data_IF_328763402980
#
_entry.id   IF_328763402980
#
_cell.length_a   1.000
_cell.length_b   1.000
_cell.length_c   1.000
_cell.angle_alpha   90.00
_cell.angle_beta   90.00
_cell.angle_gamma   90.00
#
_symmetry.space_group_name_H-M   'P 1'
#
loop_
_entity.id
_entity.type
_entity.pdbx_description
1 polymer ?
#
# COMPACT_ATOMS: atom_id res chain seq x y z
N UNK A 1 25.39 5.74 24.58
CA UNK A 1 24.11 6.57 24.70
C UNK A 1 24.30 7.38 23.23
N UNK A 2 23.73 7.47 22.30
CA UNK A 2 24.26 8.43 20.99
C UNK A 2 22.94 8.27 20.58
N UNK A 3 22.21 9.47 20.28
CA UNK A 3 21.02 10.03 19.74
C UNK A 3 21.63 10.36 18.81
N UNK A 4 21.24 9.37 17.14
CA UNK A 4 21.89 9.74 16.37
C UNK A 4 20.44 10.52 15.80
N UNK A 5 20.70 11.59 14.69
CA UNK A 5 20.24 13.08 14.40
C UNK A 5 19.26 12.23 13.52
N UNK A 6 17.89 12.37 14.01
CA UNK A 6 16.92 12.71 13.35
C UNK A 6 16.77 14.35 12.33
N UNK A 7 17.09 13.29 11.46
CA UNK A 7 16.69 14.61 9.97
C UNK A 7 15.63 15.40 10.61
N UNK A 8 15.62 16.61 10.46
CA UNK A 8 14.32 17.59 10.86
C UNK A 8 13.63 17.67 9.13
N UNK A 9 12.50 16.65 9.47
CA UNK A 9 11.96 15.97 8.62
C UNK A 9 10.73 17.38 9.76
N UNK A 10 10.02 18.50 8.66
CA UNK A 10 9.51 19.55 9.02
C UNK A 10 8.38 18.29 9.32
N UNK A 11 7.75 18.12 10.15
CA UNK A 11 6.64 17.47 10.95
C UNK A 11 6.56 16.02 11.60
N UNK A 12 7.83 15.37 11.59
CA UNK A 12 7.84 13.89 12.11
C UNK A 12 8.41 13.63 13.44
N UNK A 13 8.39 15.04 14.44
CA UNK A 13 8.88 14.71 16.13
C UNK A 13 8.01 14.20 17.13
N UNK A 14 6.78 14.29 16.48
CA UNK A 14 5.60 13.77 17.64
C UNK A 14 4.87 12.69 17.03
N UNK A 15 5.43 11.79 16.24
CA UNK A 15 4.88 10.57 15.90
C UNK A 15 5.93 9.45 15.75
N UNK A 16 6.75 8.64 16.69
CA UNK A 16 7.43 7.25 17.09
C UNK A 16 7.05 6.40 16.07
N UNK A 17 5.73 5.71 16.07
CA UNK A 17 5.85 4.77 15.18
C UNK A 17 5.58 4.69 14.03
N UNK A 18 5.24 6.19 13.00
CA UNK A 18 5.06 6.46 11.73
C UNK A 18 6.65 6.36 11.41
N UNK A 19 7.64 6.78 12.48
CA UNK A 19 8.67 7.50 12.20
C UNK A 19 10.05 6.12 12.04
N UNK A 20 9.16 4.94 12.92
CA UNK A 20 10.03 3.73 12.62
C UNK A 20 9.74 2.93 11.74
N UNK A 21 8.27 3.31 10.98
CA UNK A 21 7.60 2.46 9.90
C UNK A 21 8.86 2.74 8.72
N UNK A 22 8.89 4.33 8.70
CA UNK A 22 10.02 4.94 7.07
C UNK A 22 11.36 4.23 7.79
N UNK A 23 11.91 4.47 9.26
CA UNK A 23 13.34 3.47 9.57
C UNK A 23 13.13 2.15 8.39
N UNK A 24 12.00 1.63 8.81
CA UNK A 24 12.06 -0.12 8.56
C UNK A 24 12.07 0.19 6.90
N UNK A 25 11.16 0.88 6.38
CA UNK A 25 11.35 1.44 4.62
C UNK A 25 12.73 1.57 4.39
N UNK A 26 13.90 2.25 4.51
CA UNK A 26 14.49 2.53 4.64
C UNK A 26 15.66 1.79 4.63
N UNK A 27 15.89 1.15 6.02
CA UNK A 27 16.31 -0.45 5.81
C UNK A 27 16.31 -1.74 5.05
N UNK A 28 15.01 -1.61 4.57
CA UNK A 28 15.08 -2.71 3.43
C UNK A 28 15.11 -2.10 2.64
N UNK A 29 15.08 -0.94 2.00
CA UNK A 29 15.73 -0.72 0.55
C UNK A 29 17.35 -0.67 0.31
N UNK A 30 17.91 -0.50 1.57
CA UNK A 30 19.75 -0.66 2.06
C UNK A 30 19.92 -2.13 2.12
N UNK A 31 19.09 -2.92 1.84
CA UNK A 31 18.96 -4.25 2.06
C UNK A 31 18.66 -5.07 0.71
N UNK A 32 18.24 -4.59 -0.36
CA UNK A 32 18.15 -4.34 -1.68
C UNK A 32 16.82 -5.11 -1.45
N UNK A 33 16.06 -4.82 -0.52
CA UNK A 33 14.41 -5.41 -0.63
C UNK A 33 13.48 -3.74 -1.18
N UNK A 34 13.02 -3.66 -2.39
CA UNK A 34 12.45 -2.61 -3.08
C UNK A 34 11.47 -2.31 -3.10
N UNK A 35 11.20 -0.79 -3.13
CA UNK A 35 9.61 -1.00 -3.14
C UNK A 35 8.99 -1.56 -4.63
N UNK A 36 7.95 -2.14 -4.77
CA UNK A 36 7.20 -2.57 -6.11
C UNK A 36 6.31 -1.53 -6.74
N UNK A 37 6.20 -1.44 -7.85
CA UNK A 37 5.24 -0.82 -8.72
C UNK A 37 4.02 -1.26 -8.48
N UNK A 38 3.08 -0.30 -8.31
CA UNK A 38 1.73 -1.07 -8.28
C UNK A 38 1.19 -0.41 -9.63
N UNK A 39 0.73 -1.55 -10.92
CA UNK A 39 0.31 -1.10 -12.09
C UNK A 39 -0.93 -0.92 -11.81
N UNK A 40 -2.30 -1.26 -11.52
CA UNK A 40 -3.26 -0.48 -11.43
C UNK A 40 -3.41 0.96 -11.34
N UNK A 41 -3.76 1.40 -11.80
CA UNK A 41 -4.24 2.59 -12.00
C UNK A 41 -3.18 3.63 -12.67
N UNK A 42 -3.40 5.17 -12.47
CA UNK A 42 -3.22 6.20 -13.43
C UNK A 42 -1.81 6.48 -13.21
N UNK A 43 -1.04 6.34 -11.85
CA UNK A 43 0.20 7.09 -11.87
C UNK A 43 1.50 6.37 -11.16
N UNK A 44 2.55 6.79 -10.94
CA UNK A 44 3.65 6.10 -10.36
C UNK A 44 3.13 5.90 -8.75
N UNK A 45 2.68 4.72 -8.21
CA UNK A 45 2.56 4.26 -6.86
C UNK A 45 3.36 2.93 -6.80
N UNK A 46 3.89 2.43 -5.60
CA UNK A 46 4.65 1.86 -4.56
C UNK A 46 4.51 0.95 -3.85
N UNK A 47 4.02 -0.57 -3.70
CA UNK A 47 4.19 -0.69 -2.56
C UNK A 47 5.66 -0.90 -1.44
N UNK A 48 5.89 -0.39 -0.62
CA UNK A 48 7.14 -0.01 0.04
C UNK A 48 7.03 -1.47 1.72
N UNK A 49 8.02 -2.25 1.08
CA UNK A 49 8.79 -2.98 2.25
C UNK A 49 9.31 -2.66 3.68
N UNK A 50 9.27 -3.90 4.59
CA UNK A 50 10.28 -3.36 5.65
C UNK A 50 11.22 -4.97 5.45
N UNK A 51 12.36 -5.09 6.13
CA UNK A 51 13.26 -6.05 6.25
C UNK A 51 12.90 -7.25 6.30
N UNK A 52 11.56 -7.60 6.45
CA UNK A 52 11.11 -8.88 6.26
C UNK A 52 10.14 -9.08 4.92
N UNK A 53 10.00 -8.39 4.09
CA UNK A 53 9.64 -8.27 3.04
C UNK A 53 8.21 -7.86 2.98
N UNK A 54 7.79 -7.73 4.42
CA UNK A 54 6.18 -7.87 4.15
C UNK A 54 5.69 -5.91 4.14
N UNK A 55 4.61 -5.55 3.34
CA UNK A 55 4.10 -3.95 2.70
C UNK A 55 3.68 -3.26 3.75
N UNK A 56 4.29 -2.08 3.88
CA UNK A 56 4.08 -1.31 5.14
C UNK A 56 3.61 0.04 4.88
N UNK A 57 3.57 0.31 3.40
CA UNK A 57 2.69 1.46 2.80
C UNK A 57 2.64 1.59 1.37
N UNK A 58 1.85 2.19 0.74
CA UNK A 58 2.04 3.00 -0.32
C UNK A 58 2.63 4.23 -0.48
N UNK A 59 4.18 4.44 -1.21
CA UNK A 59 4.65 5.48 -1.62
C UNK A 59 4.08 6.29 -3.39
N UNK A 60 3.69 7.44 -2.54
CA UNK A 60 3.33 8.21 -4.16
C UNK A 60 4.27 9.13 -4.65
N UNK A 61 5.54 9.16 -4.95
CA UNK A 61 6.32 10.04 -5.77
C UNK A 61 5.59 11.58 -6.69
N UNK A 62 6.03 12.78 -6.23
CA UNK A 62 5.32 14.18 -7.08
C UNK A 62 5.37 13.96 -8.43
N UNK A 63 6.92 13.26 -8.58
CA UNK A 63 7.34 14.31 -9.88
C UNK A 63 6.96 12.56 -10.80
N UNK A 64 6.14 11.52 -10.33
CA UNK A 64 6.16 10.59 -11.13
C UNK A 64 4.00 10.65 -11.11
N UNK A 65 3.76 11.68 -10.81
CA UNK A 65 1.87 11.60 -10.83
C UNK A 65 1.39 11.79 -12.26
N UNK A 66 0.84 12.19 -12.11
CA UNK A 66 -0.21 12.08 -14.09
C UNK A 66 0.37 13.30 -14.37
N UNK A 67 0.58 14.65 -13.88
CA UNK A 67 1.14 15.77 -14.65
C UNK A 67 2.52 16.30 -13.98
N UNK A 68 3.14 14.99 -13.32
CA UNK A 68 4.59 15.23 -13.29
C UNK A 68 5.53 14.97 -14.50
N UNK A 69 6.54 15.74 -14.14
CA UNK A 69 7.63 16.13 -15.26
C UNK A 69 7.82 14.33 -15.54
N UNK A 70 8.06 13.52 -15.37
CA UNK A 70 8.72 12.15 -15.57
C UNK A 70 7.52 11.41 -15.40
N UNK A 71 6.51 11.45 -15.75
CA UNK A 71 5.14 10.34 -16.24
C UNK A 71 5.60 10.10 -17.71
N UNK A 72 5.65 8.83 -17.45
CA UNK A 72 5.73 7.64 -18.89
C UNK A 72 4.30 7.78 -19.94
N UNK A 73 3.25 8.39 -19.19
CA UNK A 73 1.98 8.23 -20.19
C UNK A 73 2.54 9.90 -21.18
N UNK A 74 3.42 9.81 -22.04
CA UNK A 74 3.43 10.93 -23.16
C UNK A 74 2.16 11.56 -23.89
N UNK A 75 1.14 10.48 -23.66
CA UNK A 75 -0.12 10.76 -24.68
C UNK A 75 -1.09 12.17 -23.84
N UNK A 76 -0.76 12.61 -23.13
CA UNK A 76 -1.55 13.96 -22.49
C UNK A 76 -0.94 15.11 -22.61
N UNK A 77 0.30 15.29 -23.24
CA UNK A 77 1.01 16.50 -24.06
C UNK A 77 0.04 16.72 -25.20
N UNK A 78 0.00 15.73 -25.94
CA UNK A 78 -0.54 15.66 -27.25
C UNK A 78 -2.36 15.97 -27.13
N UNK A 79 -2.77 15.80 -26.29
CA UNK A 79 -4.14 16.06 -26.46
C UNK A 79 -3.94 17.45 -25.38
N UNK A 80 -3.08 18.20 -24.30
CA UNK A 80 -3.01 19.25 -23.93
C UNK A 80 -3.11 20.54 -25.22
N UNK A 81 -2.59 20.20 -26.73
CA UNK A 81 -2.51 21.11 -27.90
C UNK A 81 -3.75 21.12 -28.31
N UNK A 82 -4.99 19.81 -28.47
CA UNK A 82 -5.71 19.57 -29.35
C UNK A 82 -7.65 19.92 -29.08
N UNK A 83 -7.39 20.13 -27.40
CA UNK A 83 -8.91 20.41 -26.84
C UNK A 83 -8.34 21.14 -25.28
N UNK A 84 -8.24 22.27 -25.30
CA UNK A 84 -7.82 23.70 -23.84
C UNK A 84 -8.54 23.19 -22.80
N UNK A 85 -10.15 22.45 -22.65
CA UNK A 85 -11.47 22.75 -22.39
C UNK A 85 -11.77 21.22 -21.29
N UNK A 86 -11.52 19.92 -21.91
CA UNK A 86 -11.54 18.29 -21.63
C UNK A 86 -10.89 17.70 -21.14
N UNK A 87 -9.44 18.07 -20.53
CA UNK A 87 -8.82 16.76 -19.74
C UNK A 87 -7.70 17.93 -19.13
N UNK A 88 -8.25 17.13 -17.56
CA UNK A 88 -7.66 17.84 -15.98
C UNK A 88 -8.73 18.19 -15.57
N UNK A 89 -8.71 18.14 -13.88
CA UNK A 89 -9.44 18.68 -13.46
C UNK A 89 -9.39 20.08 -13.31
N UNK A 90 -9.61 21.25 -14.03
CA UNK A 90 -8.90 22.27 -13.93
C UNK A 90 -9.25 22.78 -12.38
N UNK A 91 -10.06 22.29 -11.86
CA UNK A 91 -10.07 22.82 -10.04
C UNK A 91 -8.81 22.18 -9.65
N UNK A 92 -8.70 21.86 -9.84
CA UNK A 92 -7.20 20.96 -8.89
C UNK A 92 -5.80 21.90 -9.13
N UNK A 93 -5.29 22.20 -8.32
CA UNK A 93 -3.92 22.69 -8.51
C UNK A 93 -3.15 20.97 -8.83
N UNK A 94 -2.37 21.86 -10.16
CA UNK A 94 -1.64 21.24 -10.35
C UNK A 94 0.17 20.48 -9.77
N UNK A 95 0.36 18.91 -9.80
CA UNK A 95 1.64 18.24 -9.10
C UNK A 95 1.67 18.35 -7.44
N UNK A 96 0.32 18.98 -6.93
CA UNK A 96 0.19 18.51 -5.22
C UNK A 96 -0.88 17.56 -5.00
N UNK A 97 -0.99 16.67 -5.73
CA UNK A 97 -1.76 15.39 -5.25
C UNK A 97 -1.30 14.67 -3.87
N UNK A 98 0.18 14.58 -3.96
CA UNK A 98 0.91 14.39 -2.91
C UNK A 98 0.37 14.83 -1.22
N UNK A 99 0.01 16.11 -1.89
CA UNK A 99 -0.27 17.09 -0.40
C UNK A 99 -1.73 16.58 -0.02
N UNK A 100 -2.62 16.69 -0.96
CA UNK A 100 -3.86 15.99 -0.96
C UNK A 100 -4.11 15.09 -0.32
N UNK A 101 -3.36 13.94 -0.48
CA UNK A 101 -3.10 12.86 0.24
C UNK A 101 -2.62 12.83 1.88
N UNK A 102 -1.59 13.70 1.92
CA UNK A 102 -1.39 14.11 3.61
C UNK A 102 -2.12 15.00 4.12
N UNK A 103 -3.00 15.88 3.23
CA UNK A 103 -3.99 16.99 3.92
C UNK A 103 -5.12 16.23 4.11
N UNK A 104 -5.56 14.79 3.61
CA UNK A 104 -6.90 13.85 3.70
C UNK A 104 -6.66 13.31 5.08
N UNK A 105 -5.20 12.62 5.66
CA UNK A 105 -4.99 12.23 6.73
C UNK A 105 -5.23 13.12 7.85
N UNK A 106 -4.50 14.12 7.76
CA UNK A 106 -4.22 15.84 8.51
C UNK A 106 -5.89 15.84 9.08
N UNK A 107 -6.82 16.36 8.08
CA UNK A 107 -8.09 16.53 8.46
C UNK A 107 -8.60 15.21 9.11
N UNK A 108 -8.80 13.95 8.70
CA UNK A 108 -9.02 12.77 9.66
C UNK A 108 -9.07 12.95 10.90
N UNK A 109 -7.18 13.43 11.22
CA UNK A 109 -6.86 13.17 12.59
C UNK A 109 -7.45 14.18 13.38
N UNK A 110 -7.76 15.53 12.36
CA UNK A 110 -8.33 16.83 13.43
C UNK A 110 -9.29 16.57 14.18
N UNK A 111 -10.03 15.81 13.21
CA UNK A 111 -11.82 15.18 12.76
C UNK A 111 -11.84 14.23 13.83
N UNK A 112 -10.89 13.27 14.09
CA UNK A 112 -10.96 12.44 15.40
C UNK A 112 -12.27 11.14 14.32
N UNK A 113 -12.02 11.27 12.67
CA UNK A 113 -12.62 10.43 11.56
C UNK A 113 -12.06 8.94 12.36
N UNK A 114 -10.72 8.42 12.34
CA UNK A 114 -10.03 7.08 11.94
C UNK A 114 -9.96 6.37 10.94
N UNK A 115 -10.69 7.06 9.75
CA UNK A 115 -10.64 6.01 8.06
C UNK A 115 -9.68 6.19 7.33
N UNK A 116 -8.66 7.20 7.51
CA UNK A 116 -7.68 7.72 6.82
C UNK A 116 -6.60 6.90 6.96
N UNK A 117 -5.93 5.75 6.68
CA UNK A 117 -4.58 5.61 7.27
C UNK A 117 -3.75 6.33 7.46
N UNK A 118 -2.90 6.32 8.50
CA UNK A 118 -1.75 7.66 8.40
C UNK A 118 -0.82 7.95 6.73
N UNK A 119 -0.99 9.33 7.12
CA UNK A 119 -0.37 9.68 5.69
C UNK A 119 0.42 10.61 5.89
N UNK A 120 1.92 11.06 5.70
CA UNK A 120 2.61 12.01 5.63
C UNK A 120 3.75 11.87 4.58
N UNK A 121 4.14 13.33 4.62
CA UNK A 121 5.16 14.11 4.03
C UNK A 121 6.24 13.57 3.95
N UNK A 122 6.75 12.53 3.13
CA UNK A 122 8.15 11.83 3.43
C UNK A 122 9.15 12.07 2.08
N UNK A 123 10.48 11.74 2.42
CA UNK A 123 11.25 11.36 1.24
C UNK A 123 12.19 10.30 1.28
N UNK A 124 11.97 9.47 -0.23
CA UNK A 124 12.65 8.16 -0.05
C UNK A 124 13.98 8.60 -1.50
N UNK A 125 14.58 7.12 -1.22
CA UNK A 125 15.36 6.83 -2.30
C UNK A 125 14.99 5.60 -2.77
N UNK A 126 15.16 4.91 -4.15
CA UNK A 126 14.98 3.44 -4.51
C UNK A 126 15.40 3.92 -5.91
N UNK A 127 16.60 2.92 -6.31
CA UNK A 127 16.45 2.45 -7.47
C UNK A 127 14.93 2.02 -8.33
N UNK A 128 14.31 1.40 -7.86
CA UNK A 128 13.17 0.98 -9.11
C UNK A 128 11.90 2.35 -9.05
N UNK A 129 12.16 3.74 -8.59
CA UNK A 129 11.35 4.77 -8.80
C UNK A 129 12.27 5.33 -9.77
N UNK A 130 11.06 6.37 -10.99
CA UNK A 130 11.55 6.58 -12.60
C UNK A 130 12.39 7.70 -11.95
N UNK A 131 13.94 7.51 -12.32
CA UNK A 131 14.62 8.45 -12.45
C UNK A 131 14.84 8.76 -13.86
N UNK A 132 15.10 9.84 -14.24
CA UNK A 132 15.41 10.21 -15.34
C UNK A 132 17.13 9.59 -15.96
N UNK A 133 17.52 9.43 -17.33
CA UNK A 133 18.46 8.47 -17.45
C UNK A 133 20.15 9.09 -17.17
N UNK A 134 19.88 9.89 -17.38
CA UNK A 134 21.21 10.82 -16.82
C UNK A 134 21.54 10.65 -15.32
N UNK A 135 20.64 10.97 -14.44
CA UNK A 135 20.67 10.38 -12.92
C UNK A 135 21.21 9.15 -12.80
N UNK A 136 20.75 8.41 -13.48
CA UNK A 136 20.88 6.58 -13.67
C UNK A 136 22.23 6.10 -13.75
N UNK A 137 23.10 6.90 -14.74
CA UNK A 137 23.84 7.05 -15.19
C UNK A 137 25.31 7.46 -14.18
N UNK A 138 25.05 8.77 -13.54
CA UNK A 138 25.41 9.10 -12.50
C UNK A 138 25.54 8.41 -10.89
N UNK A 139 24.59 7.35 -10.93
CA UNK A 139 24.78 6.52 -9.91
C UNK A 139 25.38 5.22 -10.33
N UNK A 140 25.36 4.38 -11.61
CA UNK A 140 26.47 3.53 -11.69
C UNK A 140 28.00 4.00 -11.39
N UNK A 141 28.19 4.85 -11.84
CA UNK A 141 29.56 5.60 -11.82
C UNK A 141 29.82 5.10 -10.67
N UNK A 142 28.66 6.06 -9.79
CA UNK A 142 29.46 6.16 -8.17
C UNK A 142 29.51 4.89 -7.69
N UNK A 143 28.74 3.78 -7.88
CA UNK A 143 28.68 2.28 -7.36
C UNK A 143 30.10 1.63 -7.86
N UNK A 144 30.64 1.93 -9.13
CA UNK A 144 31.60 1.36 -9.26
C UNK A 144 32.70 1.86 -9.30
N UNK A 145 32.68 3.20 -8.27
CA UNK A 145 33.76 3.84 -7.76
C UNK A 145 33.90 3.49 -6.15
N UNK A 146 32.89 3.19 -5.49
CA UNK A 146 32.59 2.98 -4.18
C UNK A 146 32.65 1.10 -3.83
N UNK A 147 32.52 0.49 -5.02
CA UNK A 147 33.46 -0.82 -4.58
C UNK A 147 34.73 -1.12 -4.62
N UNK A 148 35.45 0.04 -5.63
CA UNK A 148 37.15 0.01 -5.64
C UNK A 148 37.60 1.01 -4.24
N UNK A 149 36.97 1.31 -3.65
CA UNK A 149 37.32 2.23 -2.39
C UNK A 149 36.39 2.50 -1.33
N UNK A 150 36.40 1.37 -0.30
CA UNK A 150 35.21 1.00 0.66
C UNK A 150 35.17 2.30 1.86
N UNK A 151 36.41 2.65 2.10
CA UNK A 151 36.71 3.54 3.07
C UNK A 151 36.70 5.12 3.60
N UNK A 152 35.71 6.12 2.79
CA UNK A 152 35.55 7.33 2.91
C UNK A 152 34.13 7.69 2.88
N UNK A 153 33.72 7.58 4.45
CA UNK A 153 32.51 8.65 4.67
C UNK A 153 31.39 7.81 4.44
N UNK A 154 30.49 8.01 6.47
CA UNK A 154 29.54 7.51 6.16
C UNK A 154 28.49 8.28 5.75
N UNK A 155 26.83 7.16 5.85
CA UNK A 155 25.67 7.92 6.26
C UNK A 155 24.93 8.69 4.88
N UNK A 156 23.93 8.41 4.24
CA UNK A 156 22.81 8.36 3.18
C UNK A 156 23.13 9.13 2.03
N UNK A 157 24.81 8.97 1.32
CA UNK A 157 24.37 9.26 0.06
C UNK A 157 25.05 7.81 -1.35
N UNK A 158 24.84 6.63 -0.57
CA UNK A 158 25.09 5.78 -1.61
C UNK A 158 24.97 4.81 -2.45
N UNK A 159 23.50 5.19 -3.03
CA UNK A 159 22.76 5.21 -4.40
C UNK A 159 23.45 6.59 -5.39
N UNK A 160 23.33 7.66 -5.27
CA UNK A 160 23.43 8.81 -6.24
C UNK A 160 22.80 9.29 -6.65
N UNK A 161 21.40 8.37 -6.31
CA UNK A 161 19.86 9.00 -6.84
C UNK A 161 19.64 9.81 -5.87
N UNK A 162 18.90 11.09 -6.33
CA UNK A 162 18.43 12.26 -5.60
C UNK A 162 16.93 12.09 -4.46
N UNK A 163 17.01 11.68 -3.07
CA UNK A 163 15.86 11.83 -2.73
C UNK A 163 14.80 12.33 -3.08
N UNK A 164 13.34 11.60 -3.82
CA UNK A 164 11.80 11.74 -4.11
C UNK A 164 10.79 12.05 -3.25
N UNK A 165 10.41 12.89 -3.34
CA UNK A 165 9.53 13.68 -2.17
C UNK A 165 8.41 13.29 -2.63
N UNK A 166 7.34 12.77 -1.95
CA UNK A 166 6.33 11.96 -2.11
C UNK A 166 4.85 11.80 -0.81
N UNK A 167 3.71 11.47 -1.11
CA UNK A 167 3.04 11.04 0.18
C UNK A 167 3.69 9.65 0.65
N UNK A 168 3.20 8.84 2.04
CA UNK A 168 3.62 7.55 2.36
C UNK A 168 2.49 7.42 2.94
N UNK A 169 1.83 6.57 2.79
CA UNK A 169 0.27 6.19 3.58
C UNK A 169 0.53 4.82 3.89
N UNK A 170 0.42 4.52 5.61
CA UNK A 170 0.48 3.32 5.90
C UNK A 170 -0.73 2.01 5.40
N UNK A 171 0.28 0.98 5.02
CA UNK A 171 -0.86 0.02 4.30
C UNK A 171 -1.39 -0.97 5.07
N UNK A 172 -2.97 -0.61 4.93
CA UNK A 172 -4.07 -1.48 6.07
C UNK A 172 -4.28 -2.99 5.33
N UNK A 173 -4.05 -3.78 6.04
CA UNK A 173 -4.28 -5.50 5.71
C UNK A 173 -5.59 -5.90 6.34
N UNK A 174 -6.14 -6.90 5.44
CA UNK A 174 -7.66 -7.45 5.37
C UNK A 174 -8.82 -6.39 4.43
N UNK A 175 -8.50 -5.62 4.00
CA UNK A 175 -9.51 -5.18 3.60
C UNK A 175 -9.58 -5.08 2.09
N UNK A 176 -10.99 -4.76 1.71
CA UNK A 176 -11.49 -4.91 0.07
C UNK A 176 -11.95 -4.33 -0.52
N UNK A 177 -12.31 -3.59 -1.87
CA UNK A 177 -12.88 -2.76 -2.47
C UNK A 177 -14.70 -2.38 -1.96
N UNK A 178 -14.85 -1.43 -1.84
CA UNK A 178 -15.93 -1.46 -1.17
C UNK A 178 -17.14 -2.06 -2.12
N UNK A 179 -16.99 -1.78 -3.24
CA UNK A 179 -17.82 -2.90 -4.57
C UNK A 179 -18.17 -3.89 -4.00
N UNK A 180 -16.94 -4.64 -3.91
CA UNK A 180 -16.61 -6.07 -3.61
C UNK A 180 -17.95 -6.49 -2.30
N UNK A 181 -17.42 -5.54 -1.13
CA UNK A 181 -18.57 -5.85 0.37
C UNK A 181 -19.69 -5.52 -0.45
N UNK A 182 -20.48 -4.75 -0.64
CA UNK A 182 -22.03 -3.91 -0.91
C UNK A 182 -22.13 -5.03 -1.94
N UNK A 183 -21.98 -5.50 -2.77
CA UNK A 183 -22.46 -6.86 -3.42
C UNK A 183 -22.96 -7.57 -2.86
N UNK A 184 -22.28 -7.96 -1.71
CA UNK A 184 -22.51 -9.30 -0.95
C UNK A 184 -23.49 -8.68 -0.12
N UNK A 185 -23.30 -7.71 0.60
CA UNK A 185 -24.53 -6.87 1.68
C UNK A 185 -25.61 -7.08 0.78
N UNK A 186 -26.21 -6.87 -0.18
CA UNK A 186 -27.16 -6.74 -1.60
C UNK A 186 -27.81 -8.33 -1.56
N UNK A 187 -26.72 -8.95 -1.73
CA UNK A 187 -27.36 -10.95 -1.74
C UNK A 187 -27.85 -10.94 -0.15
N UNK A 188 -26.66 -10.76 1.07
CA UNK A 188 -26.97 -11.69 1.99
C UNK A 188 -26.83 -9.94 3.23
N UNK A 189 -28.04 -9.89 3.27
CA UNK A 189 -27.80 -8.69 4.45
C UNK A 189 -27.60 -8.61 5.63
N UNK A 190 -26.64 -7.46 5.97
CA UNK A 190 -25.91 -7.23 7.20
C UNK A 190 -27.18 -7.62 8.39
N UNK A 191 -26.59 -8.15 9.38
CA UNK A 191 -27.53 -8.12 10.74
C UNK A 191 -27.40 -6.59 10.86
N UNK A 192 -29.19 -6.12 12.07
CA UNK A 192 -28.90 -4.94 12.43
C UNK A 192 -28.06 -4.05 13.07
N UNK A 193 -27.19 -5.38 13.99
CA UNK A 193 -26.01 -4.28 14.51
C UNK A 193 -25.00 -3.83 13.62
N UNK A 194 -24.36 -4.90 12.51
CA UNK A 194 -23.84 -4.22 11.86
C UNK A 194 -23.95 -3.42 10.89
N UNK A 195 -25.19 -3.59 10.26
CA UNK A 195 -25.83 -2.23 9.61
C UNK A 195 -25.55 -0.97 10.30
N UNK A 196 -25.87 -0.68 11.55
CA UNK A 196 -25.37 0.47 12.30
C UNK A 196 -24.10 0.63 12.58
N UNK A 197 -23.04 -0.64 12.23
CA UNK A 197 -21.82 0.07 12.59
C UNK A 197 -21.28 0.48 11.06
N UNK A 198 -21.24 -0.28 9.85
CA UNK A 198 -21.57 -0.15 8.47
C UNK A 198 -22.03 1.36 8.54
N UNK A 199 -23.36 1.69 8.62
CA UNK A 199 -23.69 2.87 8.75
C UNK A 199 -22.40 4.52 8.99
N UNK A 200 -22.36 3.98 10.38
CA UNK A 200 -21.30 5.19 11.30
C UNK A 200 -20.08 5.25 10.35
N UNK A 201 -19.16 4.11 10.06
CA UNK A 201 -18.30 4.38 9.45
C UNK A 201 -18.31 5.16 8.02
N UNK A 202 -19.77 4.90 7.02
CA UNK A 202 -19.70 5.48 6.15
C UNK A 202 -20.45 6.96 6.10
N UNK A 203 -21.14 7.21 7.58
CA UNK A 203 -21.22 8.94 7.48
C UNK A 203 -19.47 9.64 7.92
N UNK A 204 -18.76 9.06 8.49
CA UNK A 204 -17.54 9.29 8.63
C UNK A 204 -16.62 9.68 7.24
N UNK A 205 -16.91 8.43 6.32
CA UNK A 205 -16.57 9.03 4.82
C UNK A 205 -17.38 10.35 4.06
N UNK A 206 -18.16 10.10 4.49
CA UNK A 206 -19.43 11.51 3.93
C UNK A 206 -18.72 12.45 4.38
N UNK A 207 -18.59 12.81 5.84
CA UNK A 207 -17.73 13.80 6.09
C UNK A 207 -16.72 13.94 5.51
N UNK A 208 -15.46 13.39 6.07
CA UNK A 208 -14.17 13.63 5.31
C UNK A 208 -13.79 14.26 3.44
N UNK A 209 -15.12 13.08 2.84
CA UNK A 209 -14.88 13.19 1.32
C UNK A 209 -15.98 14.49 1.32
N UNK A 210 -16.87 15.34 1.40
CA UNK A 210 -17.42 16.29 1.33
C UNK A 210 -16.60 17.52 2.11
N UNK A 211 -16.00 17.27 3.74
CA UNK A 211 -15.17 18.84 4.02
C UNK A 211 -14.30 18.84 2.87
N UNK A 212 -13.35 17.92 2.65
CA UNK A 212 -11.89 17.38 1.52
C UNK A 212 -12.47 18.11 -0.02
N UNK A 213 -13.65 18.33 -0.39
CA UNK A 213 -14.44 18.10 -1.64
C UNK A 213 -14.02 17.43 -2.06
N UNK A 214 -13.39 16.02 -1.79
CA UNK A 214 -13.03 14.81 -2.82
C UNK A 214 -13.65 15.27 -3.94
N UNK A 215 -12.70 14.70 -5.15
CA UNK A 215 -13.72 14.57 -6.59
C UNK A 215 -13.20 13.46 -6.84
N UNK A 216 -12.60 12.37 -6.76
CA UNK A 216 -12.40 10.79 -7.28
C UNK A 216 -12.76 9.68 -6.16
N UNK A 217 -13.95 9.86 -5.40
CA UNK A 217 -14.76 9.14 -4.75
C UNK A 217 -15.29 8.42 -5.15
N UNK A 218 -15.00 6.86 -5.91
CA UNK A 218 -15.75 5.62 -6.59
C UNK A 218 -15.54 5.09 -5.61
N UNK A 219 -16.60 3.70 -5.09
CA UNK A 219 -16.71 2.63 -4.67
C UNK A 219 -15.61 1.33 -4.79
N UNK A 220 -14.62 1.48 -5.57
CA UNK A 220 -13.25 1.19 -6.06
C UNK A 220 -12.02 1.82 -4.75
N UNK A 221 -12.35 3.01 -4.61
CA UNK A 221 -11.19 3.63 -3.70
C UNK A 221 -11.79 4.15 -2.75
N UNK A 222 -12.66 3.18 -2.13
CA UNK A 222 -12.58 3.48 -0.62
C UNK A 222 -12.75 1.76 -0.11
N UNK A 223 -12.51 1.07 0.89
CA UNK A 223 -12.24 0.13 1.55
C UNK A 223 -12.68 -0.22 2.89
N UNK A 224 -13.65 -1.37 2.75
CA UNK A 224 -14.14 -2.31 4.09
C UNK A 224 -13.33 -3.23 4.12
N UNK A 225 -13.29 -3.69 5.59
CA UNK A 225 -12.91 -4.50 6.41
C UNK A 225 -13.92 -5.39 7.25
N UNK A 226 -14.35 -6.40 6.59
CA UNK A 226 -15.43 -7.31 7.00
C UNK A 226 -14.88 -8.58 7.31
N UNK A 227 -14.90 -9.23 9.18
CA UNK A 227 -14.76 -10.65 9.31
C UNK A 227 -15.96 -11.05 9.88
N UNK A 228 -16.00 -12.01 8.96
CA UNK A 228 -17.59 -12.95 9.50
C UNK A 228 -17.54 -13.83 10.35
N UNK A 229 -18.21 -13.74 11.30
CA UNK A 229 -18.16 -14.16 12.39
C UNK A 229 -17.95 -15.77 13.07
N UNK A 230 -18.16 -16.40 11.73
CA UNK A 230 -18.18 -17.93 11.87
C UNK A 230 -16.98 -18.94 11.76
N UNK A 231 -16.43 -19.29 12.66
CA UNK A 231 -16.46 -20.50 13.41
C UNK A 231 -14.76 -21.17 12.98
N UNK A 232 -14.14 -21.20 13.98
CA UNK A 232 -12.60 -21.91 14.06
C UNK A 232 -13.03 -23.24 13.91
N UNK A 233 -13.09 -24.20 12.71
CA UNK A 233 -13.26 -25.44 12.61
C UNK A 233 -11.65 -25.83 13.10
N UNK A 234 -11.78 -25.78 14.51
CA UNK A 234 -10.69 -26.78 15.08
C UNK A 234 -10.88 -28.02 14.41
N UNK A 235 -9.37 -28.56 13.19
CA UNK A 235 -8.99 -29.75 12.92
C UNK A 235 -8.62 -30.51 13.95
N UNK A 236 -9.70 -31.32 14.18
CA UNK A 236 -9.24 -32.55 15.23
C UNK A 236 -8.96 -32.94 14.40
N UNK A 237 -7.27 -33.97 14.77
CA UNK A 237 -6.21 -34.47 13.95
C UNK A 237 -6.72 -35.99 13.72
N UNK A 238 -6.93 -36.15 12.49
CA UNK A 238 -7.11 -37.64 11.50
C UNK A 238 -5.67 -38.93 12.46
N UNK A 239 -6.67 -39.67 12.89
CA UNK A 239 -6.22 -41.45 13.52
C UNK A 239 -5.55 -41.45 12.08
N UNK A 240 -3.45 -42.16 12.24
CA UNK A 240 -3.58 -42.80 11.00
C UNK A 240 -3.73 -43.71 10.50
N UNK A 241 -3.93 -43.76 9.47
CA UNK A 241 -4.32 -44.88 8.64
C UNK A 241 -3.63 -46.09 8.83
N UNK A 242 -4.84 -47.03 8.98
CA UNK A 242 -4.93 -48.69 9.06
C UNK A 242 -4.57 -48.80 7.44
N UNK A 243 -3.74 -49.99 7.87
CA UNK A 243 -3.10 -50.35 5.68
C UNK A 243 -4.35 -52.06 5.81
N UNK A 244 -4.60 -51.61 4.18
CA UNK A 244 -5.51 -52.66 4.01
C UNK A 244 -5.69 -54.02 4.31
N UNK A 245 -6.85 -55.04 4.09
CA UNK A 245 -6.58 -56.34 4.54
C UNK A 245 -6.66 -57.44 3.51
N UNK A 246 -5.58 -58.05 3.93
CA UNK A 246 -5.41 -59.28 2.55
C UNK A 246 -6.85 -59.77 2.35
N UNK A 247 -6.37 -61.00 1.07
CA UNK A 247 -7.54 -61.47 -0.08
C UNK A 247 -7.59 -62.72 0.25
N UNK A 248 -8.45 -63.34 0.70
CA UNK A 248 -8.67 -64.74 -0.08
C UNK A 248 -8.67 -65.71 0.98
N UNK A 249 -9.46 -66.91 1.09
CA UNK A 249 -10.50 -67.35 0.31
C UNK A 249 -11.56 -68.35 1.45
N UNK A 250 -12.79 -68.08 1.02
CA UNK A 250 -13.20 -69.15 1.75
C UNK A 250 -14.51 -69.51 0.38
N UNK A 251 -14.96 -70.81 0.50
CA UNK A 251 -15.86 -71.10 -0.60
C UNK A 251 -17.05 -71.37 0.59
N UNK A 252 -18.54 -71.56 -0.56
CA UNK A 252 -19.62 -71.99 -0.47
C UNK A 252 -19.99 -73.17 0.07
N UNK A 253 -21.65 -73.06 0.98
CA UNK A 253 -21.85 -74.40 0.84
C UNK A 253 -21.67 -75.03 2.82
N UNK A 254 -22.72 -75.04 3.66
CA UNK A 254 -23.84 -75.17 3.29
C UNK A 254 -24.84 -75.36 4.93
N UNK A 255 -26.27 -74.88 4.82
CA UNK A 255 -27.17 -75.15 5.56
C UNK A 255 -27.21 -75.78 7.09
N UNK A 256 -27.64 -75.62 8.28
CA UNK A 256 -28.84 -76.27 8.81
C UNK A 256 -29.23 -75.62 10.25
N UNK A 257 -29.93 -75.24 10.21
CA UNK A 257 -30.99 -74.85 11.42
C UNK A 257 -30.14 -74.90 12.93
N UNK A 258 -29.95 -74.34 13.78
CA UNK A 258 -31.47 -74.17 15.25
C UNK A 258 -31.34 -73.14 15.79
#
# INVERSE_FOLDING_TARGET
>A
MFVTGIVKSYGTSDDPVFTETIRQAEIAIENNILPERIYQGSSGSYFVKNPAGKTVGVFKPKDEEPYGRFNPKWTKWMHKLCCPCCFGRACLIPNQGYLSEAGASLVDQKLQLNIVPKTKVVKLVSPTFNYPRIARGKSHVKHAINDHFPNVGRHFHRLGLKPKIGSFQVFVEGYKDAEYWLRQMELEPLSPYLQEQFRLQFERLVILDYIIRNTDRGNDNWLIKYTSPNITITQTPTPPAQSPPYSGDTEMQDATEW
#
